data_IF_548628357433
#
_entry.id   IF_548628357433
#
_cell.length_a   1.000
_cell.length_b   1.000
_cell.length_c   1.000
_cell.angle_alpha   90.00
_cell.angle_beta   90.00
_cell.angle_gamma   90.00
#
_symmetry.space_group_name_H-M   'P 1'
#
loop_
_entity.id
_entity.type
_entity.pdbx_description
1 polymer ?
#
# COMPACT_ATOMS: atom_id res chain seq x y z
N UNK A 1 44.87 -9.86 -74.44
CA UNK A 1 43.69 -9.46 -75.05
C UNK A 1 42.99 -10.37 -74.40
N UNK A 2 42.40 -8.60 -73.61
CA UNK A 2 41.11 -8.99 -72.43
C UNK A 2 40.13 -8.10 -73.07
N UNK A 3 39.20 -8.97 -72.57
CA UNK A 3 37.92 -9.03 -72.79
C UNK A 3 37.10 -8.72 -71.54
N UNK A 4 36.40 -7.10 -71.25
CA UNK A 4 35.93 -6.51 -70.00
C UNK A 4 34.58 -7.55 -69.91
N UNK A 5 33.93 -7.27 -68.80
CA UNK A 5 32.79 -8.39 -68.21
C UNK A 5 31.88 -7.27 -67.51
N UNK A 6 31.31 -6.88 -68.42
CA UNK A 6 29.91 -6.51 -68.16
C UNK A 6 28.99 -6.79 -67.09
N UNK A 7 29.30 -6.13 -66.05
CA UNK A 7 28.29 -6.05 -64.68
C UNK A 7 27.05 -5.62 -65.40
N UNK A 8 25.66 -6.71 -65.20
CA UNK A 8 24.43 -6.44 -64.87
C UNK A 8 24.08 -5.91 -63.49
N UNK A 9 23.95 -4.78 -63.53
CA UNK A 9 23.12 -4.57 -62.07
C UNK A 9 21.48 -4.51 -62.18
N UNK A 10 21.32 -5.69 -61.50
CA UNK A 10 19.39 -6.41 -61.20
C UNK A 10 19.23 -5.54 -60.32
N UNK A 11 18.35 -4.16 -60.26
CA UNK A 11 17.32 -3.86 -59.55
C UNK A 11 16.46 -4.10 -58.96
N UNK A 12 16.22 -4.88 -57.43
CA UNK A 12 15.13 -5.46 -57.18
C UNK A 12 14.58 -4.77 -56.62
N UNK A 13 13.25 -4.18 -57.05
CA UNK A 13 12.32 -3.43 -56.24
C UNK A 13 11.84 -4.60 -55.64
N UNK A 14 11.85 -4.20 -54.45
CA UNK A 14 10.85 -5.20 -53.15
C UNK A 14 9.55 -4.06 -53.10
N UNK A 15 8.76 -4.36 -53.41
CA UNK A 15 7.37 -3.71 -52.64
C UNK A 15 7.38 -3.43 -51.22
N UNK A 16 7.29 -2.15 -50.77
CA UNK A 16 6.96 -2.12 -48.77
C UNK A 16 5.65 -2.57 -48.86
N UNK A 17 5.50 -3.43 -48.37
CA UNK A 17 4.07 -3.39 -48.08
C UNK A 17 4.08 -2.98 -46.31
N UNK A 18 3.13 -2.01 -46.47
CA UNK A 18 3.00 -1.34 -45.03
C UNK A 18 2.00 -2.19 -44.28
N UNK A 19 2.11 -3.03 -43.54
CA UNK A 19 1.73 -3.60 -42.41
C UNK A 19 1.39 -2.56 -41.69
N UNK A 20 -0.20 -2.20 -41.32
CA UNK A 20 -0.71 -1.65 -40.81
C UNK A 20 -1.50 -1.84 -39.54
N UNK A 21 -0.50 -2.18 -38.60
CA UNK A 21 -1.02 -2.66 -37.01
C UNK A 21 -1.43 -1.76 -36.17
N UNK A 22 -2.84 -1.77 -36.42
CA UNK A 22 -3.62 -1.36 -35.59
C UNK A 22 -3.88 -2.17 -34.29
N UNK A 23 -2.98 -1.22 -33.42
CA UNK A 23 -2.73 -1.73 -31.97
C UNK A 23 -3.92 -1.54 -31.19
N UNK A 24 -5.52 -2.06 -31.25
CA UNK A 24 -6.45 -1.97 -29.89
C UNK A 24 -5.65 -2.04 -28.43
N UNK A 25 -4.90 -1.11 -27.92
CA UNK A 25 -4.67 -1.15 -26.94
C UNK A 25 -5.63 -0.75 -25.78
N UNK A 26 -6.14 -1.82 -25.40
CA UNK A 26 -7.19 -2.23 -24.51
C UNK A 26 -6.87 -1.29 -23.33
N UNK A 27 -7.61 -0.51 -22.97
CA UNK A 27 -6.64 0.99 -21.58
C UNK A 27 -7.04 -0.31 -20.66
N UNK A 28 -5.86 -0.91 -20.09
CA UNK A 28 -6.14 -1.62 -18.59
C UNK A 28 -6.45 -0.39 -17.93
N UNK A 29 -7.24 -0.28 -16.67
CA UNK A 29 -7.80 0.69 -16.26
C UNK A 29 -6.62 0.79 -15.02
N UNK A 30 -6.10 2.34 -15.32
CA UNK A 30 -5.15 2.71 -14.32
C UNK A 30 -5.76 2.72 -13.02
N UNK A 31 -4.47 2.42 -12.13
CA UNK A 31 -5.34 1.70 -10.98
C UNK A 31 -5.49 3.54 -10.28
N UNK A 32 -6.30 3.29 -8.96
CA UNK A 32 -7.13 4.58 -8.31
C UNK A 32 -5.96 5.11 -8.61
N UNK A 33 -5.51 6.61 -8.32
CA UNK A 33 -4.73 7.76 -8.23
C UNK A 33 -4.85 7.90 -6.72
N UNK A 34 -3.54 7.49 -6.11
CA UNK A 34 -3.78 7.44 -4.58
C UNK A 34 -4.32 8.90 -4.09
N UNK A 35 -4.88 9.25 -3.03
CA UNK A 35 -5.88 10.35 -2.63
C UNK A 35 -4.48 11.08 -2.11
N UNK A 36 -3.98 12.27 -1.90
CA UNK A 36 -2.93 12.93 -1.61
C UNK A 36 -3.26 13.00 0.07
N UNK A 37 -2.28 12.94 0.91
CA UNK A 37 -1.85 12.65 2.26
C UNK A 37 -3.20 14.29 2.57
N UNK A 38 -4.32 13.65 3.53
CA UNK A 38 -5.31 14.56 4.13
C UNK A 38 -4.57 15.48 4.93
N UNK A 39 -5.36 17.03 3.74
CA UNK A 39 -4.92 18.50 4.33
C UNK A 39 -5.47 18.75 5.95
N UNK A 40 -4.74 18.68 7.29
CA UNK A 40 -5.82 18.49 8.37
C UNK A 40 -4.80 18.45 8.90
N UNK A 41 -4.69 18.23 10.24
CA UNK A 41 -4.34 17.85 11.67
C UNK A 41 -4.04 16.21 11.66
N UNK A 42 -2.93 16.19 11.83
CA UNK A 42 -2.33 14.97 11.79
C UNK A 42 -1.95 14.74 12.91
N UNK A 43 -1.96 13.24 14.15
CA UNK A 43 -1.71 12.63 15.16
C UNK A 43 -1.00 11.60 15.16
N UNK A 44 0.49 11.83 15.83
CA UNK A 44 1.28 10.89 15.71
C UNK A 44 0.47 9.46 16.93
N UNK A 45 0.79 8.39 16.38
CA UNK A 45 0.15 7.35 16.86
C UNK A 45 1.56 6.44 17.45
N UNK A 46 1.07 5.63 18.73
CA UNK A 46 2.15 4.65 18.80
C UNK A 46 1.37 3.16 18.39
N UNK A 47 1.72 2.26 18.17
CA UNK A 47 1.21 0.43 18.43
C UNK A 47 1.37 0.25 20.08
N UNK A 48 0.23 -0.06 20.74
CA UNK A 48 0.05 -0.56 21.82
C UNK A 48 0.16 -2.25 21.91
N UNK A 49 -0.63 -2.62 20.84
CA UNK A 49 -0.36 -4.38 20.51
C UNK A 49 -1.35 -4.98 19.59
N UNK A 50 -1.80 -6.31 19.71
CA UNK A 50 -2.25 -6.80 18.92
C UNK A 50 -3.11 -8.38 19.98
N UNK A 51 -4.59 -7.34 19.99
CA UNK A 51 -5.50 -8.13 20.90
C UNK A 51 -6.48 -9.53 20.53
N UNK A 52 -6.75 -10.57 20.67
CA UNK A 52 -8.27 -10.82 20.67
C UNK A 52 -9.22 -10.04 20.65
N UNK A 53 -10.09 -9.73 20.20
CA UNK A 53 -11.55 -9.41 20.87
C UNK A 53 -12.12 -10.32 21.56
N UNK A 54 -12.56 -10.30 22.36
CA UNK A 54 -13.10 -10.74 23.53
C UNK A 54 -14.67 -11.23 23.34
N UNK A 55 -15.37 -11.14 22.45
CA UNK A 55 -16.46 -11.59 21.77
C UNK A 55 -16.67 -12.57 20.91
N UNK A 56 -15.68 -11.80 19.60
CA UNK A 56 -15.31 -12.55 17.85
C UNK A 56 -14.04 -13.38 18.40
N UNK A 57 -13.00 -13.28 18.93
CA UNK A 57 -12.08 -13.58 19.03
C UNK A 57 -10.84 -12.95 18.12
N UNK A 58 -11.82 -12.31 17.37
CA UNK A 58 -10.90 -12.11 15.63
C UNK A 58 -9.71 -10.68 16.23
N UNK A 59 -8.49 -10.99 15.81
CA UNK A 59 -7.24 -9.77 15.96
C UNK A 59 -8.34 -8.16 15.93
N UNK A 60 -7.61 -7.34 17.02
CA UNK A 60 -7.47 -6.09 16.68
C UNK A 60 -6.20 -5.40 17.40
N UNK A 61 -6.28 -4.53 16.38
CA UNK A 61 -4.71 -3.45 16.55
C UNK A 61 -4.99 -2.30 16.82
N UNK A 62 -4.74 -1.84 18.56
CA UNK A 62 -4.49 -0.62 18.94
C UNK A 62 -3.63 0.04 19.26
N UNK A 63 -4.00 1.47 18.55
CA UNK A 63 -3.14 2.33 18.50
C UNK A 63 -3.25 3.63 19.62
N UNK A 64 -2.66 4.17 20.01
CA UNK A 64 -3.05 5.07 21.46
C UNK A 64 -1.67 6.41 20.95
N UNK A 65 -2.49 7.69 20.73
CA UNK A 65 -1.63 8.99 20.43
C UNK A 65 -0.35 9.56 21.91
N UNK A 66 0.59 9.58 20.64
CA UNK A 66 1.50 9.89 21.84
C UNK A 66 1.67 11.22 23.16
N UNK A 67 0.80 12.04 22.29
CA UNK A 67 0.29 13.53 22.72
C UNK A 67 -1.07 13.45 23.86
N UNK A 68 -1.96 13.23 22.93
CA UNK A 68 -3.07 13.19 23.35
C UNK A 68 -3.93 12.51 23.59
N UNK A 69 -3.25 10.78 23.94
CA UNK A 69 -4.12 9.81 24.33
C UNK A 69 -5.12 9.17 23.47
N UNK A 70 -5.40 9.96 22.24
CA UNK A 70 -6.71 9.20 21.50
C UNK A 70 -6.77 7.83 21.43
N UNK A 71 -7.55 6.99 21.19
CA UNK A 71 -7.37 5.80 20.97
C UNK A 71 -7.83 5.46 19.51
N UNK A 72 -7.24 4.53 18.84
CA UNK A 72 -7.83 3.90 17.82
C UNK A 72 -7.87 2.16 17.39
N UNK A 73 -8.83 1.88 17.23
CA UNK A 73 -8.62 0.03 17.11
C UNK A 73 -9.17 0.02 16.17
N UNK A 74 -8.73 -1.32 15.70
CA UNK A 74 -9.12 -1.96 14.21
C UNK A 74 -9.34 -3.23 13.74
N UNK A 75 -10.11 -3.96 13.73
CA UNK A 75 -10.01 -5.42 13.36
C UNK A 75 -8.84 -5.63 11.84
N UNK A 76 -8.38 -6.74 12.11
CA UNK A 76 -7.19 -6.71 11.37
C UNK A 76 -7.52 -8.38 11.06
N UNK A 77 -6.76 -8.94 9.81
CA UNK A 77 -6.81 -10.92 9.64
C UNK A 77 -5.39 -11.07 10.81
N UNK A 78 -5.83 -12.61 10.63
CA UNK A 78 -4.69 -13.25 11.56
C UNK A 78 -3.10 -13.23 11.42
N UNK A 79 -3.45 -13.18 9.94
CA UNK A 79 -2.22 -13.03 8.92
C UNK A 79 -1.19 -11.48 9.13
N UNK A 80 -2.59 -10.97 8.98
CA UNK A 80 -1.89 -9.43 9.18
C UNK A 80 -1.85 -9.18 10.50
N UNK A 81 -2.31 -9.67 11.48
CA UNK A 81 -1.70 -9.52 13.07
C UNK A 81 -0.52 -9.93 13.02
N UNK A 82 0.43 -11.54 12.77
CA UNK A 82 1.47 -11.36 12.65
C UNK A 82 2.13 -10.81 12.01
N UNK A 83 1.91 -9.83 10.96
CA UNK A 83 2.77 -9.26 10.36
C UNK A 83 3.21 -7.52 11.41
N UNK A 84 2.72 -7.28 11.88
CA UNK A 84 2.35 -6.41 13.58
C UNK A 84 2.81 -7.21 14.54
N UNK A 85 2.71 -8.30 15.01
CA UNK A 85 2.70 -8.89 16.45
C UNK A 85 5.04 -9.38 16.39
N UNK A 86 5.00 -9.63 15.27
CA UNK A 86 6.65 -9.95 15.21
C UNK A 86 7.62 -8.81 15.36
N UNK A 87 7.15 -7.84 14.42
CA UNK A 87 8.42 -6.33 15.16
C UNK A 87 7.80 -6.32 16.19
N UNK A 88 6.65 -6.02 16.80
CA UNK A 88 6.82 -5.63 18.05
C UNK A 88 7.54 -6.41 19.50
N UNK A 89 7.64 -7.80 18.80
CA UNK A 89 8.14 -8.27 19.83
C UNK A 89 9.28 -8.61 19.96
N UNK A 90 10.64 -7.79 18.66
CA UNK A 90 11.93 -7.87 18.15
C UNK A 90 12.17 -9.40 17.56
N UNK A 91 11.06 -10.12 17.06
CA UNK A 91 11.03 -11.46 16.43
C UNK A 91 11.78 -11.48 15.01
N UNK A 92 12.99 -12.20 14.84
CA UNK A 92 13.31 -11.98 13.76
C UNK A 92 13.17 -13.36 13.59
N UNK A 93 12.46 -14.43 11.86
CA UNK A 93 12.53 -15.70 11.23
C UNK A 93 13.64 -15.62 10.96
N UNK A 94 13.74 -17.14 10.86
CA UNK A 94 14.74 -17.91 9.27
C UNK A 94 14.94 -17.50 8.22
N UNK A 95 13.46 -17.08 7.75
CA UNK A 95 13.48 -16.55 5.91
C UNK A 95 12.61 -15.02 6.18
N UNK A 96 12.43 -14.04 5.39
CA UNK A 96 11.68 -13.16 5.16
C UNK A 96 10.06 -13.56 5.35
N UNK A 97 9.43 -12.96 6.13
CA UNK A 97 8.27 -12.85 5.79
C UNK A 97 7.50 -11.59 4.69
N UNK A 98 6.29 -11.69 4.74
CA UNK A 98 5.61 -10.91 3.85
C UNK A 98 5.82 -9.48 3.60
N UNK A 99 6.60 -8.83 4.51
CA UNK A 99 6.56 -7.47 4.88
C UNK A 99 7.78 -7.33 5.05
N UNK A 100 8.81 -8.12 5.41
CA UNK A 100 10.22 -8.51 5.14
C UNK A 100 10.62 -8.34 3.75
N UNK A 101 10.24 -9.20 2.73
CA UNK A 101 9.97 -9.24 1.63
C UNK A 101 10.20 -7.53 0.99
N UNK A 102 8.56 -7.36 1.30
CA UNK A 102 8.34 -5.95 0.18
C UNK A 102 9.35 -4.86 1.27
N UNK A 103 9.44 -4.72 2.57
CA UNK A 103 10.61 -3.61 2.97
C UNK A 103 11.91 -3.92 1.96
N UNK A 104 12.51 -4.68 2.01
CA UNK A 104 13.75 -5.30 1.15
C UNK A 104 13.56 -5.26 -0.41
N UNK A 105 12.23 -5.47 -0.90
CA UNK A 105 12.22 -4.78 -2.39
C UNK A 105 12.09 -3.33 -2.53
N UNK A 106 11.25 -2.53 -1.54
CA UNK A 106 11.65 -1.03 -1.68
C UNK A 106 12.72 -0.61 -1.44
N UNK A 107 13.64 -1.22 -0.21
CA UNK A 107 15.19 -0.49 -0.07
C UNK A 107 15.72 -0.80 -1.38
N UNK A 108 15.53 -2.47 -2.31
CA UNK A 108 16.78 -2.48 -3.35
C UNK A 108 16.07 -1.58 -4.98
N UNK A 109 14.78 -0.59 -4.61
CA UNK A 109 14.57 0.37 -5.26
C UNK A 109 15.02 1.77 -5.09
N UNK A 110 15.23 1.48 -4.15
CA UNK A 110 16.22 3.36 -3.57
C UNK A 110 15.10 4.27 -3.16
N UNK A 111 14.47 3.29 -2.55
CA UNK A 111 13.64 3.87 -1.45
C UNK A 111 13.34 3.39 -0.11
N UNK A 112 12.77 4.27 0.86
CA UNK A 112 12.09 4.09 2.01
C UNK A 112 10.95 4.57 2.65
N UNK A 113 10.10 3.65 3.85
CA UNK A 113 9.43 3.94 4.11
C UNK A 113 9.59 5.53 4.98
N UNK A 114 8.63 6.13 4.67
CA UNK A 114 9.16 7.94 5.20
C UNK A 114 8.02 7.91 6.45
N UNK A 115 6.55 7.64 6.09
CA UNK A 115 5.64 7.41 6.92
C UNK A 115 4.53 7.08 6.76
N UNK A 116 3.36 6.60 7.11
CA UNK A 116 2.05 5.77 7.32
C UNK A 116 0.95 6.73 7.89
N UNK A 117 0.22 7.05 7.10
CA UNK A 117 -1.11 8.09 7.17
C UNK A 117 -2.44 7.04 7.32
N UNK A 118 -2.93 6.73 8.65
CA UNK A 118 -4.28 6.62 8.57
C UNK A 118 -5.38 7.49 8.27
N UNK A 119 -6.20 7.31 7.28
CA UNK A 119 -6.94 8.65 6.65
C UNK A 119 -7.94 8.91 7.19
N UNK A 120 -8.81 8.18 7.24
CA UNK A 120 -10.30 7.88 7.93
C UNK A 120 -11.03 6.64 7.98
N UNK A 121 -11.91 6.31 8.57
CA UNK A 121 -12.83 5.32 8.45
C UNK A 121 -13.73 5.54 7.59
N UNK A 122 -14.60 4.89 6.50
CA UNK A 122 -15.62 4.57 5.67
C UNK A 122 -16.42 3.66 5.23
N UNK A 123 -17.58 3.36 6.26
CA UNK A 123 -18.20 1.94 5.85
C UNK A 123 -17.92 0.90 6.42
N UNK A 124 -17.50 1.61 7.84
CA UNK A 124 -16.51 0.27 8.64
C UNK A 124 -15.24 -0.29 8.13
N UNK A 125 -14.80 0.66 7.42
CA UNK A 125 -13.30 0.24 6.78
C UNK A 125 -12.44 1.55 7.23
N UNK A 126 -11.49 0.95 7.41
CA UNK A 126 -10.12 2.06 7.64
C UNK A 126 -9.50 2.49 6.44
N UNK A 127 -8.90 3.32 6.31
CA UNK A 127 -8.04 3.94 4.83
C UNK A 127 -6.74 4.35 5.31
N UNK A 128 -5.55 3.90 4.36
CA UNK A 128 -4.46 4.55 5.33
C UNK A 128 -3.63 4.33 3.67
N UNK A 129 -2.43 5.35 3.83
CA UNK A 129 -1.58 6.26 2.85
C UNK A 129 -0.62 5.62 3.44
N UNK A 130 0.45 4.48 2.68
CA UNK A 130 1.70 4.32 2.81
C UNK A 130 2.92 5.23 1.93
N UNK A 131 3.49 6.31 2.47
CA UNK A 131 4.05 7.22 2.10
C UNK A 131 5.64 6.54 2.11
N UNK A 132 6.30 6.52 0.80
CA UNK A 132 7.61 6.12 0.75
C UNK A 132 8.43 7.10 -0.09
N UNK A 133 9.61 7.40 0.62
CA UNK A 133 10.74 8.11 0.38
C UNK A 133 11.19 7.78 -0.22
N UNK A 134 11.33 8.16 -2.07
CA UNK A 134 11.78 7.75 -3.83
C UNK A 134 12.93 8.70 -3.90
N UNK A 135 14.39 8.80 -3.34
CA UNK A 135 15.25 10.05 -3.74
C UNK A 135 15.29 10.91 -3.42
N UNK A 136 14.54 11.62 -2.65
CA UNK A 136 13.77 12.90 -2.35
C UNK A 136 12.29 13.28 -2.66
N UNK A 137 11.39 12.26 -3.74
CA UNK A 137 10.49 12.25 -3.99
C UNK A 137 9.39 11.58 -3.00
N UNK A 138 8.24 12.09 -2.79
CA UNK A 138 6.88 11.26 -1.86
C UNK A 138 6.43 10.42 -2.98
N UNK A 139 6.04 9.13 -2.86
CA UNK A 139 5.25 8.33 -3.26
C UNK A 139 4.45 8.07 -2.16
N UNK A 140 2.99 8.20 -2.69
CA UNK A 140 2.24 8.09 -2.02
C UNK A 140 0.96 6.64 -2.59
N UNK A 141 1.26 5.64 -1.31
CA UNK A 141 0.35 4.38 -2.05
C UNK A 141 -0.48 4.34 -0.97
N UNK A 142 -1.73 3.66 -2.02
CA UNK A 142 -2.74 3.56 -1.61
C UNK A 142 -2.61 1.72 -0.31
N UNK A 143 -2.53 1.86 0.92
CA UNK A 143 -2.82 0.41 1.38
C UNK A 143 -3.77 0.41 2.12
N UNK A 144 -3.74 -1.03 2.87
CA UNK A 144 -4.73 -1.14 4.17
C UNK A 144 -3.43 -1.02 5.28
N UNK A 145 -4.63 -0.60 6.76
CA UNK A 145 -3.84 0.20 7.76
C UNK A 145 -2.98 -1.02 8.54
N UNK A 146 -3.32 -2.32 8.20
CA UNK A 146 -2.30 -3.59 8.95
C UNK A 146 -1.14 -3.31 8.30
N UNK A 147 -0.91 -3.57 6.78
CA UNK A 147 -0.16 -3.34 5.63
C UNK A 147 1.25 -2.71 6.18
N UNK A 148 0.50 -1.43 6.13
CA UNK A 148 1.28 -0.05 6.31
C UNK A 148 1.94 0.11 7.57
N UNK A 149 0.97 -0.45 8.55
CA UNK A 149 1.65 -0.41 10.19
C UNK A 149 2.71 -1.29 9.86
N UNK A 150 3.02 -2.81 9.53
CA UNK A 150 4.06 -3.70 9.60
C UNK A 150 4.86 -3.51 9.04
N UNK A 151 5.05 -2.22 7.87
CA UNK A 151 5.95 -1.77 7.35
C UNK A 151 6.40 -0.82 8.50
N UNK A 152 5.92 0.37 8.65
CA UNK A 152 6.69 1.35 9.47
C UNK A 152 6.95 0.61 11.02
N UNK A 153 6.38 -0.68 11.37
CA UNK A 153 7.20 -0.80 12.45
C UNK A 153 8.70 -1.71 12.33
N UNK A 154 8.83 -1.93 11.08
CA UNK A 154 10.02 -2.29 10.71
C UNK A 154 11.32 -1.54 10.43
N UNK A 155 10.69 -0.19 10.11
CA UNK A 155 11.69 0.54 9.21
C UNK A 155 11.95 1.57 10.64
N UNK A 156 10.59 1.96 11.34
CA UNK A 156 10.72 2.72 12.70
C UNK A 156 10.42 4.17 12.13
N UNK A 157 9.03 4.12 11.18
CA UNK A 157 8.76 5.22 10.40
C UNK A 157 7.23 5.41 11.65
N UNK A 158 7.34 6.55 11.65
CA UNK A 158 6.52 7.25 11.98
C UNK A 158 4.78 6.95 11.35
N UNK A 159 4.21 6.41 12.28
CA UNK A 159 2.20 6.08 12.09
C UNK A 159 1.69 7.41 12.86
N UNK A 160 0.82 8.06 11.42
CA UNK A 160 0.05 9.25 11.90
C UNK A 160 -1.28 8.77 11.53
N UNK A 161 -2.40 9.45 12.48
CA UNK A 161 -3.86 9.18 12.13
C UNK A 161 -4.75 10.72 11.98
N UNK A 162 -5.04 10.91 10.69
CA UNK A 162 -5.86 11.76 10.52
C UNK A 162 -7.30 12.42 11.66
N UNK A 163 -7.96 13.83 12.15
CA UNK A 163 -9.40 13.61 12.58
C UNK A 163 -10.31 12.65 11.70
N UNK A 164 -10.48 12.10 10.75
CA UNK A 164 -11.36 11.68 10.05
C UNK A 164 -11.56 10.03 10.58
N UNK A 165 -9.78 9.41 10.30
CA UNK A 165 -9.86 7.94 11.07
C UNK A 165 -10.55 7.68 12.86
N UNK A 166 -10.95 9.13 13.52
CA UNK A 166 -11.18 8.46 14.61
C UNK A 166 -12.74 9.02 14.72
N UNK A 167 -13.36 9.43 13.71
CA UNK A 167 -15.18 9.32 13.44
C UNK A 167 -15.38 8.26 13.19
N UNK A 168 -16.03 7.64 14.24
CA UNK A 168 -16.86 6.35 14.30
C UNK A 168 -18.27 6.81 13.41
N UNK A 169 -18.51 5.91 12.17
CA UNK A 169 -19.79 6.38 11.31
C UNK A 169 -21.05 5.95 12.76
N UNK A 170 -21.94 6.54 12.95
CA UNK A 170 -23.38 6.70 13.29
C UNK A 170 -23.81 5.24 13.23
N UNK A 171 -23.60 4.80 14.40
CA UNK A 171 -24.60 3.13 14.29
C UNK A 171 -25.79 2.88 13.42
N UNK A 172 -25.89 2.12 12.34
CA UNK A 172 -27.00 1.92 11.74
C UNK A 172 -28.50 1.11 12.81
N UNK A 173 -29.06 2.27 13.80
CA UNK A 173 -30.01 1.87 14.45
C UNK A 173 -31.09 0.75 13.48
N UNK A 174 -31.05 0.23 12.76
CA UNK A 174 -31.82 -0.39 11.44
C UNK A 174 -31.57 -2.09 11.78
N UNK A 175 -30.34 -2.02 12.78
CA UNK A 175 -30.01 -3.57 12.63
C UNK A 175 -30.85 -4.32 14.39
N UNK A 176 -31.19 -3.33 15.30
CA UNK A 176 -31.71 -3.55 16.47
C UNK A 176 -33.13 -3.93 16.35
N UNK A 177 -33.95 -3.82 15.63
CA UNK A 177 -35.45 -3.45 15.23
C UNK A 177 -35.94 -5.33 14.54
N UNK A 178 -35.41 -6.40 14.85
CA UNK A 178 -35.63 -7.56 13.94
C UNK A 178 -35.51 -9.19 15.16
N UNK A 179 -36.35 -9.12 16.54
CA UNK A 179 -36.56 -9.98 17.17
C UNK A 179 -37.80 -9.71 17.58
N UNK A 180 -38.89 -9.87 17.36
CA UNK A 180 -40.40 -10.74 18.44
C UNK A 180 -41.01 -11.46 16.96
#
# INVERSE_FOLDING_TARGET
>A
MHRPWRSATFALLIPMVAVVATSAMGGAAQPPVPTPAPAGTLYEMEVMGVQPDPVSGAPLVFLRGKQDKRELSMFIGPFEAQGIILPLQGMRLPRPFTHDLMLEAIHRLKAKVARVVITEMRDNTYFANLILDAQGQEVVLDSRPSDAIALALRENAPILAAEKAFVRPPRDSRREGGTQ
#
